data_IF_583716850667
#
_entry.id   IF_583716850667
#
_cell.length_a   1.000
_cell.length_b   1.000
_cell.length_c   1.000
_cell.angle_alpha   90.00
_cell.angle_beta   90.00
_cell.angle_gamma   90.00
#
_symmetry.space_group_name_H-M   'P 1'
#
loop_
_entity.id
_entity.type
_entity.pdbx_description
1 polymer ?
#
# COMPACT_ATOMS: atom_id res chain seq x y z
N UNK A 1 -4.54 -5.20 4.90
CA UNK A 1 -3.38 -5.19 4.00
C UNK A 1 -2.41 -4.18 3.82
N UNK A 2 -0.95 -4.54 3.51
CA UNK A 2 -0.40 -3.03 3.40
C UNK A 2 1.17 -3.63 2.53
N UNK A 3 1.00 -2.95 1.30
CA UNK A 3 1.87 -3.05 0.43
C UNK A 3 3.03 -2.41 0.49
N UNK A 4 4.35 -2.33 0.13
CA UNK A 4 5.34 -1.23 -0.23
C UNK A 4 6.29 -2.02 -1.27
N UNK A 5 6.38 -1.19 -2.34
CA UNK A 5 7.05 -0.82 -3.79
C UNK A 5 8.49 -0.34 -3.27
N UNK A 6 9.48 -1.43 -3.52
CA UNK A 6 10.91 -1.06 -2.93
C UNK A 6 11.72 -0.78 -4.15
N UNK A 7 10.89 -1.29 -5.55
CA UNK A 7 12.03 -0.92 -6.54
C UNK A 7 13.02 -0.05 -7.08
N UNK A 8 13.81 -0.07 -7.27
CA UNK A 8 14.72 0.87 -7.88
C UNK A 8 14.45 2.20 -8.58
N UNK A 9 12.95 2.44 -8.99
CA UNK A 9 12.49 3.61 -9.36
C UNK A 9 12.65 4.70 -8.28
N UNK A 10 11.99 4.54 -7.24
CA UNK A 10 13.01 5.21 -5.90
C UNK A 10 14.27 6.37 -6.28
N UNK A 11 14.96 6.10 -7.21
CA UNK A 11 16.15 6.76 -8.03
C UNK A 11 16.37 7.62 -7.92
N UNK A 12 15.42 8.46 -7.08
CA UNK A 12 15.75 10.28 -6.32
C UNK A 12 15.86 9.71 -4.82
N UNK A 13 17.07 9.76 -4.39
CA UNK A 13 17.50 9.49 -2.40
C UNK A 13 16.77 10.69 -1.90
N UNK A 14 16.35 12.38 -2.83
CA UNK A 14 16.15 13.39 -2.15
C UNK A 14 14.47 13.05 -1.50
N UNK A 15 13.82 12.20 -2.07
CA UNK A 15 12.53 12.01 -1.94
C UNK A 15 12.61 10.60 -0.71
N UNK A 16 13.45 10.03 -0.49
CA UNK A 16 13.44 9.28 0.86
C UNK A 16 12.33 8.01 0.97
N UNK A 17 11.80 7.72 -0.57
CA UNK A 17 10.29 6.88 0.15
C UNK A 17 10.45 5.64 0.59
N UNK A 18 11.93 4.85 0.50
CA UNK A 18 11.83 3.88 1.48
C UNK A 18 11.60 4.14 3.24
N UNK A 19 12.33 5.62 3.74
CA UNK A 19 12.15 5.88 4.85
C UNK A 19 10.63 6.50 5.11
N UNK A 20 10.20 7.03 3.88
CA UNK A 20 8.51 7.71 4.45
C UNK A 20 7.52 6.46 4.02
N UNK A 21 7.63 4.97 3.96
CA UNK A 21 7.22 3.89 3.51
C UNK A 21 7.56 3.49 5.29
N UNK A 22 8.34 3.59 5.63
CA UNK A 22 8.86 2.75 6.96
C UNK A 22 7.94 3.93 8.29
N UNK A 23 8.22 4.94 7.92
CA UNK A 23 7.27 5.75 9.34
C UNK A 23 5.79 5.49 8.40
N UNK A 24 5.24 5.14 7.73
CA UNK A 24 4.14 5.40 7.37
C UNK A 24 3.44 3.95 8.43
N UNK A 25 4.19 3.43 7.45
CA UNK A 25 4.37 1.39 7.79
C UNK A 25 3.85 1.48 9.70
N UNK A 26 5.21 1.71 10.27
CA UNK A 26 4.94 1.94 11.31
C UNK A 26 4.38 2.33 12.35
N UNK A 27 3.99 3.61 11.85
CA UNK A 27 2.42 4.29 12.66
C UNK A 27 0.98 3.64 11.97
N UNK A 28 1.25 2.63 11.12
CA UNK A 28 0.11 1.94 10.95
C UNK A 28 -0.10 1.08 11.86
N UNK A 29 0.71 0.20 11.91
CA UNK A 29 1.32 -1.23 12.56
C UNK A 29 0.94 -0.78 14.11
N UNK A 30 1.32 0.57 15.10
CA UNK A 30 1.46 1.09 15.82
C UNK A 30 -0.30 1.57 16.07
N UNK A 31 -0.80 2.02 15.45
CA UNK A 31 -1.75 3.13 15.79
C UNK A 31 -3.56 2.23 15.18
N UNK A 32 -3.12 1.65 14.19
CA UNK A 32 -4.33 0.82 13.62
C UNK A 32 -4.56 -0.27 13.77
N UNK A 33 -3.58 -0.91 13.76
CA UNK A 33 -3.83 -2.48 14.37
C UNK A 33 -4.35 -2.77 15.70
N UNK A 34 -5.54 -3.75 15.60
CA UNK A 34 -5.66 -3.86 16.89
C UNK A 34 -5.96 -5.68 16.89
N UNK A 35 -6.39 -5.81 18.16
CA UNK A 35 -6.42 -7.78 19.04
C UNK A 35 -7.89 -7.55 17.61
N UNK A 36 -7.33 -9.64 16.89
CA UNK A 36 -8.15 -9.68 16.07
C UNK A 36 -7.91 -9.27 14.41
N UNK A 37 -6.99 -8.15 14.37
CA UNK A 37 -6.98 -7.73 13.38
C UNK A 37 -5.96 -8.68 12.25
N UNK A 38 -6.24 -9.18 11.16
CA UNK A 38 -5.33 -10.11 10.20
C UNK A 38 -4.51 -8.87 9.24
N UNK A 39 -3.08 -8.80 9.63
CA UNK A 39 -2.18 -8.27 8.88
C UNK A 39 -1.47 -9.09 7.99
N UNK A 40 -1.61 -8.57 6.40
CA UNK A 40 -0.81 -9.23 5.69
C UNK A 40 0.22 -8.07 5.04
N UNK A 41 1.47 -8.10 4.86
CA UNK A 41 2.65 -7.06 4.35
C UNK A 41 3.18 -7.84 3.13
N UNK A 42 3.05 -7.09 2.34
CA UNK A 42 3.89 -7.19 1.30
C UNK A 42 5.10 -6.48 0.58
N UNK A 43 5.93 -6.89 0.39
CA UNK A 43 7.29 -5.66 -0.36
C UNK A 43 6.97 -6.23 -2.09
N UNK A 44 7.24 -5.16 -2.58
CA UNK A 44 6.86 -5.47 -3.74
C UNK A 44 8.00 -4.80 -4.79
N UNK A 45 8.32 -5.60 -5.55
CA UNK A 45 10.27 -6.00 -6.21
C UNK A 45 9.62 -6.30 -7.33
N UNK A 46 10.04 -6.40 -8.44
CA UNK A 46 10.23 -7.66 -10.26
C UNK A 46 9.39 -8.58 -9.84
N UNK A 47 8.67 -9.00 -8.48
CA UNK A 47 7.61 -10.06 -7.44
C UNK A 47 6.86 -9.11 -6.38
N UNK A 48 6.27 -10.00 -5.90
CA UNK A 48 5.37 -10.08 -4.84
C UNK A 48 6.16 -10.73 -3.48
N UNK A 49 6.33 -10.32 -2.57
CA UNK A 49 6.94 -11.42 -1.18
C UNK A 49 6.29 -10.93 -0.43
N UNK A 50 5.64 -12.05 -0.04
CA UNK A 50 4.82 -11.87 2.01
C UNK A 50 6.02 -11.89 2.75
N UNK A 51 6.22 -10.57 3.98
CA UNK A 51 6.91 -10.38 4.52
C UNK A 51 6.46 -10.91 5.77
N UNK A 52 5.10 -10.50 5.92
CA UNK A 52 4.03 -11.17 6.91
C UNK A 52 2.80 -11.62 6.65
N UNK A 53 2.35 -12.61 7.53
CA UNK A 53 0.92 -12.31 7.39
C UNK A 53 0.54 -13.30 8.83
N UNK A 54 -0.38 -12.69 9.29
CA UNK A 54 -0.49 -13.14 11.13
C UNK A 54 -2.11 -12.34 11.45
N UNK A 55 -2.77 -13.07 12.39
CA UNK A 55 -3.49 -12.62 12.95
C UNK A 55 -2.86 -11.82 14.48
N UNK A 56 -3.28 -11.04 14.44
CA UNK A 56 -2.61 -9.49 15.47
C UNK A 56 -4.02 -10.47 17.24
N UNK A 57 -3.43 -10.84 18.27
CA UNK A 57 -3.65 -11.15 19.54
C UNK A 57 -3.07 -10.62 20.52
N UNK A 58 -3.65 -10.14 21.19
CA UNK A 58 -3.37 -8.77 21.84
C UNK A 58 -4.34 -9.45 23.39
N UNK A 59 -2.99 -9.51 24.16
CA UNK A 59 -3.28 -10.02 25.83
C UNK A 59 -3.30 -8.14 26.33
N UNK A 60 -4.62 -8.36 27.42
CA UNK A 60 -4.93 -6.91 28.11
C UNK A 60 -5.24 -5.94 27.00
N UNK A 61 -5.40 -5.92 25.79
CA UNK A 61 -5.46 -4.57 24.87
C UNK A 61 -3.83 -3.45 24.58
N UNK A 62 -3.02 -4.42 25.33
CA UNK A 62 -1.45 -3.89 24.35
C UNK A 62 -1.38 -3.68 22.76
N UNK A 63 -0.34 -3.14 22.51
CA UNK A 63 -0.35 -2.83 20.61
C UNK A 63 0.68 -3.63 20.37
N UNK A 64 0.82 -3.74 19.13
CA UNK A 64 2.18 -4.11 18.48
C UNK A 64 3.26 -4.42 19.54
N UNK A 65 4.54 -5.26 19.48
CA UNK A 65 5.96 -4.52 20.01
C UNK A 65 6.37 -3.89 19.33
N UNK A 66 7.10 -2.63 20.15
CA UNK A 66 8.20 -2.22 19.13
C UNK A 66 9.30 -2.49 17.99
N UNK A 67 9.43 -3.91 18.95
CA UNK A 67 10.77 -4.73 18.35
C UNK A 67 9.63 -5.70 16.88
N UNK A 68 8.30 -6.15 16.87
CA UNK A 68 7.62 -6.37 15.80
C UNK A 68 7.75 -5.59 14.93
N UNK A 69 7.37 -4.11 15.44
CA UNK A 69 7.31 -2.89 14.51
C UNK A 69 8.70 -3.21 13.66
N UNK A 70 10.02 -3.13 14.23
CA UNK A 70 10.58 -2.59 13.71
C UNK A 70 10.89 -3.65 12.58
N UNK A 71 11.04 -4.92 13.13
CA UNK A 71 11.17 -6.07 12.19
C UNK A 71 10.44 -6.00 11.00
N UNK A 72 9.56 -6.19 11.11
CA UNK A 72 8.25 -6.34 9.86
C UNK A 72 8.11 -4.75 9.38
N UNK A 73 8.84 -3.34 9.43
CA UNK A 73 8.65 -2.36 8.81
C UNK A 73 10.09 -2.81 7.89
N UNK A 74 11.34 -3.04 8.58
CA UNK A 74 12.54 -3.07 8.22
C UNK A 74 12.31 -3.97 6.80
N UNK A 75 11.90 -5.22 7.10
CA UNK A 75 11.70 -6.10 6.32
C UNK A 75 11.22 -6.02 4.71
N UNK A 76 9.80 -5.11 5.44
CA UNK A 76 8.53 -4.36 4.27
C UNK A 76 9.67 -3.55 3.43
N UNK A 77 10.48 -2.70 3.93
CA UNK A 77 10.97 -1.36 2.99
C UNK A 77 12.63 -1.43 3.18
N UNK A 78 13.07 -2.74 3.43
CA UNK A 78 14.29 -3.10 2.15
C UNK A 78 14.37 -2.86 0.90
N UNK A 79 14.96 -2.07 0.18
CA UNK A 79 15.29 -1.54 -0.76
C UNK A 79 15.56 -3.15 -2.05
N UNK A 80 14.72 -3.19 -3.33
CA UNK A 80 14.86 -4.17 -4.30
C UNK A 80 15.66 -4.01 -4.42
N UNK A 81 16.74 -5.66 -5.36
CA UNK A 81 18.19 -5.40 -5.96
C UNK A 81 17.73 -5.66 -7.32
N UNK A 82 16.30 -5.98 -8.10
CA UNK A 82 16.16 -5.97 -9.17
C UNK A 82 15.47 -5.19 -9.55
N UNK A 83 15.28 -4.78 -10.90
CA UNK A 83 14.39 -3.72 -11.65
C UNK A 83 13.11 -4.61 -11.44
N UNK A 84 12.35 -3.59 -11.62
CA UNK A 84 11.32 -3.35 -12.02
C UNK A 84 10.17 -3.90 -10.91
N UNK A 85 8.67 -3.27 -11.25
CA UNK A 85 7.71 -2.99 -9.90
C UNK A 85 6.17 -3.92 -10.20
N UNK A 86 5.94 -5.57 -9.72
CA UNK A 86 4.83 -5.92 -9.71
C UNK A 86 3.77 -5.04 -8.89
N UNK A 87 3.10 -3.86 -8.80
CA UNK A 87 2.08 -3.06 -8.44
C UNK A 87 0.71 -4.20 -8.83
N UNK A 88 0.99 -4.65 -9.87
CA UNK A 88 -0.59 -5.11 -10.52
C UNK A 88 -0.77 -6.70 -9.19
N UNK A 89 0.47 -7.51 -9.16
CA UNK A 89 0.37 -8.56 -8.68
C UNK A 89 -0.01 -8.37 -7.21
N UNK A 90 0.19 -7.32 -6.79
CA UNK A 90 0.31 -6.72 -5.62
C UNK A 90 -1.05 -5.80 -5.30
N UNK A 91 -1.85 -5.81 -6.18
CA UNK A 91 -3.40 -5.56 -6.01
C UNK A 91 -3.84 -6.86 -6.35
N UNK A 92 -3.53 -7.55 -7.03
CA UNK A 92 -4.05 -9.08 -7.29
C UNK A 92 -4.43 -9.98 -6.07
N UNK A 93 -3.00 -9.51 -5.20
CA UNK A 93 -3.10 -10.14 -3.63
C UNK A 93 -3.93 -9.76 -2.97
N UNK A 94 -3.95 -8.42 -2.93
CA UNK A 94 -4.78 -7.87 -1.61
C UNK A 94 -6.14 -8.25 -2.03
N UNK A 95 -6.69 -8.44 -3.55
CA UNK A 95 -8.16 -8.83 -3.68
C UNK A 95 -8.53 -10.24 -3.48
N UNK A 96 -7.12 -10.77 -3.28
CA UNK A 96 -7.21 -12.24 -3.15
C UNK A 96 -7.26 -12.09 -1.41
N UNK A 97 -6.52 -11.52 -0.91
CA UNK A 97 -6.82 -11.51 0.70
C UNK A 97 -7.83 -10.96 0.95
N UNK A 98 -8.40 -9.61 0.12
CA UNK A 98 -9.85 -9.48 1.10
C UNK A 98 -11.02 -10.14 0.97
N UNK A 99 -11.20 -11.53 -0.40
CA UNK A 99 -11.97 -12.70 -0.74
C UNK A 99 -11.71 -13.75 -0.03
N UNK A 100 -10.82 -13.65 1.24
CA UNK A 100 -10.80 -14.51 2.66
C UNK A 100 -10.94 -13.82 3.83
N UNK A 101 -11.09 -12.65 3.95
CA UNK A 101 -11.19 -12.40 5.15
C UNK A 101 -13.47 -12.40 5.57
N UNK A 102 -13.75 -13.88 6.19
CA UNK A 102 -15.23 -13.57 6.44
C UNK A 102 -15.52 -12.97 7.13
N UNK A 103 -14.98 -11.76 7.62
CA UNK A 103 -15.86 -11.07 8.57
C UNK A 103 -14.91 -9.50 9.08
N UNK A 104 -15.63 -8.25 8.89
CA UNK A 104 -15.19 -7.23 8.87
C UNK A 104 -14.95 -6.70 8.08
N UNK A 105 -14.33 -5.40 7.62
CA UNK A 105 -14.17 -4.27 6.42
C UNK A 105 -12.09 -4.49 6.48
N UNK A 106 -12.06 -4.68 5.19
CA UNK A 106 -10.57 -4.75 4.58
C UNK A 106 -10.40 -3.14 4.64
N UNK A 107 -8.60 -2.59 4.63
CA UNK A 107 -8.41 -1.65 4.47
C UNK A 107 -6.82 -2.04 3.69
N UNK A 108 -6.68 -1.50 2.29
CA UNK A 108 -5.50 -1.70 1.83
C UNK A 108 -4.89 -0.91 1.43
N UNK A 109 -3.51 -0.76 1.62
CA UNK A 109 -2.73 0.34 1.83
C UNK A 109 -1.65 -0.38 1.00
N UNK A 110 -1.49 0.65 -0.25
CA UNK A 110 -0.24 0.73 -0.92
C UNK A 110 0.72 1.46 -1.19
N UNK A 111 2.37 1.43 -0.66
CA UNK A 111 2.97 2.71 -1.01
C UNK A 111 3.90 2.24 -2.39
N UNK A 112 3.89 3.38 -3.68
CA UNK A 112 4.55 3.44 -4.40
C UNK A 112 4.52 4.68 -5.15
N UNK A 113 5.93 5.02 -5.73
CA UNK A 113 5.97 6.23 -6.24
C UNK A 113 4.90 6.20 -7.56
N UNK A 114 3.90 5.33 -7.50
CA UNK A 114 3.09 5.04 -9.24
C UNK A 114 4.39 4.63 -10.76
N UNK A 115 5.40 4.43 -10.69
CA UNK A 115 6.37 4.21 -11.80
C UNK A 115 5.85 2.51 -12.20
N UNK A 116 4.50 2.51 -13.24
CA UNK A 116 4.30 1.24 -13.83
C UNK A 116 4.66 0.38 -15.62
N UNK A 117 6.38 1.70 -15.68
CA UNK A 117 6.64 0.57 -16.64
C UNK A 117 6.89 -0.24 -16.91
N UNK A 118 8.05 -0.83 -15.85
CA UNK A 118 8.13 -1.87 -15.36
C UNK A 118 6.98 -3.12 -15.07
N UNK A 119 6.00 -2.67 -15.17
CA UNK A 119 4.91 -3.54 -14.34
C UNK A 119 4.63 -4.74 -15.49
N UNK A 120 4.95 -6.30 -15.21
CA UNK A 120 4.09 -7.05 -16.38
C UNK A 120 2.82 -6.86 -16.68
N UNK A 121 2.19 -6.64 -15.57
CA UNK A 121 0.99 -6.61 -15.45
C UNK A 121 0.13 -5.19 -15.89
N UNK A 122 1.04 -4.23 -15.88
CA UNK A 122 0.43 -3.17 -16.26
C UNK A 122 -0.94 -2.62 -17.04
N UNK A 123 -0.95 -3.66 -18.16
CA UNK A 123 -2.29 -3.64 -19.06
C UNK A 123 -3.61 -3.86 -18.73
N UNK A 124 -3.84 -4.56 -17.47
CA UNK A 124 -4.56 -4.92 -16.87
C UNK A 124 -4.51 -4.34 -15.42
N UNK A 125 -3.75 -3.64 -15.35
CA UNK A 125 -4.23 -2.67 -13.90
C UNK A 125 -5.01 -1.91 -13.48
N UNK A 126 -5.96 -1.22 -14.10
CA UNK A 126 -7.16 -0.83 -14.08
C UNK A 126 -8.42 -1.75 -13.50
N UNK A 127 -8.30 -2.74 -14.20
CA UNK A 127 -8.96 -4.16 -14.21
C UNK A 127 -9.24 -4.99 -12.97
N UNK A 128 -7.57 -4.81 -12.45
CA UNK A 128 -7.28 -5.59 -11.60
C UNK A 128 -7.55 -4.62 -10.05
N UNK A 129 -7.48 -3.11 -10.62
CA UNK A 129 -7.93 -2.23 -9.40
C UNK A 129 -9.58 -2.20 -8.80
N UNK A 130 -9.92 -2.13 -10.20
CA UNK A 130 -11.72 -2.25 -10.15
C UNK A 130 -12.33 -3.35 -9.51
N UNK A 131 -11.55 -4.68 -9.41
CA UNK A 131 -11.54 -6.10 -9.05
C UNK A 131 -11.21 -6.24 -7.62
N UNK A 132 -9.96 -4.95 -7.32
CA UNK A 132 -10.19 -5.11 -6.12
C UNK A 132 -11.01 -4.23 -4.97
N UNK A 133 -11.68 -3.52 -5.94
CA UNK A 133 -13.08 -2.12 -5.38
C UNK A 133 -14.08 -2.92 -5.06
N UNK A 134 -14.41 -3.72 -6.03
CA UNK A 134 -15.85 -4.59 -6.71
C UNK A 134 -16.24 -5.97 -5.36
N UNK A 135 -14.47 -6.26 -4.34
CA UNK A 135 -14.47 -7.04 -3.35
C UNK A 135 -15.16 -6.75 -1.95
N UNK A 136 -16.58 -7.48 -1.86
CA UNK A 136 -17.35 -7.12 -0.98
C UNK A 136 -17.14 -6.33 0.90
N UNK A 137 -15.78 -7.17 0.79
CA UNK A 137 -14.97 -6.65 1.93
C UNK A 137 -13.77 -5.42 1.76
N UNK A 138 -13.92 -4.58 0.80
CA UNK A 138 -12.60 -3.87 0.74
C UNK A 138 -13.43 -2.55 0.58
N UNK A 139 -13.22 -1.59 2.23
CA UNK A 139 -13.61 -0.50 2.57
C UNK A 139 -12.62 0.88 2.28
N UNK A 140 -11.50 0.29 2.36
CA UNK A 140 -10.64 1.70 1.77
C UNK A 140 -9.34 1.16 1.17
N UNK A 141 -8.94 2.30 0.39
CA UNK A 141 -7.84 1.61 -0.61
C UNK A 141 -7.11 3.12 -0.10
N UNK A 142 -5.39 3.07 0.16
CA UNK A 142 -4.79 4.12 0.48
C UNK A 142 -3.63 4.09 -0.74
N UNK A 143 -3.29 5.00 -1.34
CA UNK A 143 -2.17 4.78 -2.71
C UNK A 143 -1.03 5.91 -2.29
N UNK A 144 -0.54 5.58 -1.68
CA UNK A 144 0.71 6.49 -0.93
C UNK A 144 2.13 6.65 -1.01
N UNK A 145 2.71 7.99 -1.30
CA UNK A 145 4.32 7.89 -1.78
C UNK A 145 3.57 8.09 -3.55
N UNK A 146 2.96 8.99 -4.19
CA UNK A 146 2.76 8.93 -5.49
C UNK A 146 4.02 10.17 -5.61
N UNK A 147 4.72 9.73 -6.64
CA UNK A 147 5.76 10.51 -7.14
C UNK A 147 5.21 11.77 -8.34
N UNK A 148 5.33 12.95 -7.57
CA UNK A 148 4.86 13.99 -8.91
C UNK A 148 5.84 14.11 -10.30
N UNK A 149 6.88 13.59 -10.12
CA UNK A 149 8.39 14.17 -11.22
C UNK A 149 7.36 13.19 -12.45
N UNK A 150 8.63 14.10 -13.40
CA UNK A 150 8.27 13.47 -15.03
C UNK A 150 8.26 12.48 -15.64
N UNK A 151 7.33 11.73 -15.91
CA UNK A 151 8.18 10.35 -16.63
C UNK A 151 8.67 10.62 -17.81
N UNK A 152 8.64 9.25 -18.06
CA UNK A 152 9.58 9.70 -19.90
C UNK A 152 9.02 10.18 -20.70
N UNK A 153 8.03 10.46 -20.55
CA UNK A 153 6.71 11.02 -21.89
C UNK A 153 6.24 12.63 -21.19
N UNK A 154 7.24 13.27 -20.48
CA UNK A 154 7.20 14.73 -19.99
C UNK A 154 5.58 14.58 -19.11
N UNK A 155 4.80 13.83 -18.66
CA UNK A 155 3.58 13.40 -17.56
C UNK A 155 4.14 13.40 -16.42
N UNK A 156 3.22 13.54 -15.53
CA UNK A 156 3.73 13.15 -14.36
C UNK A 156 3.53 11.38 -13.99
N UNK A 157 4.28 11.01 -13.27
CA UNK A 157 4.07 9.67 -13.04
C UNK A 157 2.80 9.05 -12.26
N UNK A 158 2.75 10.15 -10.96
CA UNK A 158 1.10 10.08 -10.63
C UNK A 158 0.05 10.08 -11.13
N UNK A 159 0.10 11.11 -12.28
CA UNK A 159 -1.04 11.52 -12.91
C UNK A 159 -0.88 10.22 -14.35
N UNK A 160 -0.09 9.74 -14.68
CA UNK A 160 0.00 8.42 -15.49
C UNK A 160 -0.68 7.24 -14.86
N UNK A 161 -0.34 7.38 -13.29
CA UNK A 161 -0.24 6.06 -12.68
C UNK A 161 -2.25 6.31 -12.40
N UNK A 162 -2.68 7.18 -12.24
CA UNK A 162 -3.91 7.09 -11.68
C UNK A 162 -5.10 7.10 -12.95
N UNK A 163 -4.33 7.84 -14.57
CA UNK A 163 -4.74 7.79 -15.34
C UNK A 163 -4.82 5.72 -15.68
N UNK A 164 -4.05 4.88 -15.50
CA UNK A 164 -3.98 3.81 -15.78
C UNK A 164 -5.11 2.93 -14.88
N UNK A 165 -5.25 3.34 -13.33
CA UNK A 165 -6.01 2.92 -12.40
C UNK A 165 -7.45 2.96 -13.51
N UNK A 166 -7.74 3.91 -14.48
CA UNK A 166 -9.40 3.82 -14.73
C UNK A 166 -10.26 4.76 -14.00
N UNK A 167 -11.39 4.30 -14.18
CA UNK A 167 -12.65 5.33 -13.70
C UNK A 167 -12.36 4.90 -11.54
N UNK A 168 -11.88 3.54 -11.54
CA UNK A 168 -11.85 3.10 -9.88
C UNK A 168 -10.88 4.39 -8.92
N UNK A 169 -9.88 5.09 -10.03
CA UNK A 169 -9.25 6.55 -8.96
C UNK A 169 -9.82 7.25 -8.75
N UNK A 170 -11.29 7.55 -8.98
CA UNK A 170 -12.15 8.31 -8.52
C UNK A 170 -13.24 7.98 -7.51
N UNK A 171 -13.06 6.48 -7.23
CA UNK A 171 -14.19 5.71 -6.31
C UNK A 171 -13.81 6.57 -4.50
N UNK A 172 -15.01 6.99 -4.07
CA UNK A 172 -15.14 7.53 -2.59
C UNK A 172 -14.06 6.95 -1.64
N UNK A 173 -14.39 5.29 -2.03
CA UNK A 173 -13.00 5.02 -0.99
C UNK A 173 -11.59 4.91 -1.36
N UNK A 174 -11.26 5.95 -2.29
CA UNK A 174 -9.93 5.41 -2.18
C UNK A 174 -9.14 7.07 -2.13
N UNK A 175 -7.99 6.71 -1.37
CA UNK A 175 -7.45 7.94 -0.69
C UNK A 175 -5.89 7.96 -1.65
N UNK A 176 -5.73 9.16 -2.00
CA UNK A 176 -3.93 9.19 -2.34
C UNK A 176 -3.57 10.18 -1.95
N UNK A 177 -1.66 9.72 -1.66
CA UNK A 177 -0.94 11.22 -0.57
C UNK A 177 -0.21 11.03 -2.23
N UNK A 178 0.34 11.93 -2.55
CA UNK A 178 1.55 12.38 -3.07
C UNK A 178 2.90 11.91 -2.20
N UNK A 179 4.37 11.92 -2.51
CA UNK A 179 5.32 11.91 -1.79
C UNK A 179 5.48 12.96 -0.80
N UNK A 180 5.44 14.17 -1.07
CA UNK A 180 5.72 15.84 0.08
C UNK A 180 3.97 15.33 0.96
N UNK A 181 2.57 15.03 0.63
CA UNK A 181 1.89 15.47 1.09
C UNK A 181 1.76 14.33 2.31
N UNK A 182 2.31 13.21 2.58
CA UNK A 182 2.40 11.79 3.70
C UNK A 182 1.94 12.33 4.43
N UNK A 183 2.41 13.63 5.33
CA UNK A 183 2.34 13.84 6.78
C UNK A 183 0.82 14.54 7.10
N UNK A 184 0.47 15.32 6.09
CA UNK A 184 -0.82 16.02 5.89
C UNK A 184 -2.37 15.25 5.68
N UNK A 185 -1.74 13.67 4.97
CA UNK A 185 -3.03 13.10 4.37
C UNK A 185 -3.16 11.67 5.66
N UNK A 186 -2.03 11.30 6.68
CA UNK A 186 -2.24 10.57 7.56
C UNK A 186 -3.44 10.61 8.40
N UNK A 187 -3.75 11.57 8.67
CA UNK A 187 -4.91 12.33 9.74
C UNK A 187 -6.06 11.36 9.08
N UNK A 188 -6.48 12.21 7.98
CA UNK A 188 -7.45 11.66 6.93
C UNK A 188 -7.34 10.09 6.74
N UNK A 189 -6.31 9.90 6.26
CA UNK A 189 -6.77 8.34 6.08
C UNK A 189 -6.51 7.76 8.10
N UNK A 190 -6.12 8.10 8.76
CA UNK A 190 -6.70 7.01 9.88
C UNK A 190 -7.63 7.49 10.16
N UNK A 191 -8.88 8.56 10.09
CA UNK A 191 -9.80 9.00 9.91
C UNK A 191 -10.40 7.93 9.22
N UNK A 192 -10.20 8.05 7.50
CA UNK A 192 -11.08 6.41 7.03
C UNK A 192 -10.60 5.19 7.36
N UNK A 193 -9.58 4.83 8.05
CA UNK A 193 -9.64 3.54 8.87
C UNK A 193 -10.39 3.16 10.04
N UNK A 194 -10.73 4.38 10.52
CA UNK A 194 -11.13 4.24 11.89
C UNK A 194 -12.94 4.07 11.24
N UNK A 195 -13.22 5.23 10.30
CA UNK A 195 -14.71 4.70 9.59
C UNK A 195 -15.28 3.67 8.94
N UNK A 196 -13.95 2.72 8.33
CA UNK A 196 -14.35 1.70 7.70
C UNK A 196 -14.48 0.34 8.84
N UNK A 197 -14.01 0.66 9.89
CA UNK A 197 -14.39 -0.55 11.04
C UNK A 197 -15.78 -0.60 12.03
N UNK A 198 -16.80 0.82 11.64
CA UNK A 198 -17.44 0.73 12.10
C UNK A 198 -18.12 0.42 11.50
#
# INVERSE_FOLDING_TARGET
MLAADMTGSSKNPAYGYAKQAALLSQSLLLNQVRSGDTVTLLRVCSGVQTVADFRFESKNGARLSKADILRYTGALTQPCTTRGSAITAALAQARTMTARTKTGGDVVVLFTDGAVLDDPGRAGLGQTFAGLLGAGGTRAVFLAGLSPEKGEGGNSVRDTFVKALGRGANDSRVLMAGAYDLNNVYPTFAAAVNKARK
#
